data_IF_598475022568
#
_entry.id   IF_598475022568
#
_cell.length_a   1.000
_cell.length_b   1.000
_cell.length_c   1.000
_cell.angle_alpha   90.00
_cell.angle_beta   90.00
_cell.angle_gamma   90.00
#
_symmetry.space_group_name_H-M   'P 1'
#
loop_
_entity.id
_entity.type
_entity.pdbx_description
1 polymer ?
#
# COMPACT_ATOMS: atom_id res chain seq x y z
N UNK A 1 -5.71 -12.54 3.52
CA UNK A 1 -5.20 -10.95 3.11
C UNK A 1 -4.59 -10.35 4.21
N UNK A 2 -3.36 -9.71 4.26
CA UNK A 2 -2.92 -8.40 5.30
C UNK A 2 -3.09 -7.29 4.37
N UNK A 3 -3.22 -6.08 5.03
CA UNK A 3 -3.05 -5.04 4.16
C UNK A 3 -1.86 -4.49 3.13
N UNK A 4 -1.11 -5.10 4.11
CA UNK A 4 0.49 -4.64 3.13
C UNK A 4 0.71 -5.69 1.98
N UNK A 5 -0.32 -6.90 1.83
CA UNK A 5 -0.13 -7.80 0.59
C UNK A 5 -0.86 -6.97 -0.46
N UNK A 6 -2.20 -6.83 -0.24
CA UNK A 6 -2.81 -5.98 -1.10
C UNK A 6 -2.59 -4.52 -1.59
N UNK A 7 -2.01 -4.32 -0.97
CA UNK A 7 -0.95 -2.95 -1.71
C UNK A 7 0.08 -3.36 -2.64
N UNK A 8 1.00 -4.44 -2.14
CA UNK A 8 2.13 -5.00 -2.46
C UNK A 8 1.52 -5.53 -4.30
N UNK A 9 0.63 -6.42 -4.02
CA UNK A 9 0.12 -6.81 -5.16
C UNK A 9 -0.38 -5.80 -6.16
N UNK A 10 -1.23 -4.82 -5.93
CA UNK A 10 -1.77 -3.64 -6.75
C UNK A 10 -0.64 -2.84 -7.39
N UNK A 11 0.44 -2.79 -6.21
CA UNK A 11 1.39 -1.88 -6.42
C UNK A 11 2.15 -2.61 -8.07
N UNK A 12 2.53 -3.95 -7.39
CA UNK A 12 3.23 -4.82 -8.48
C UNK A 12 2.49 -4.84 -9.98
N UNK A 13 1.19 -4.94 -10.01
CA UNK A 13 0.49 -4.54 -10.83
C UNK A 13 0.61 -3.51 -12.08
N UNK A 14 0.64 -2.99 -10.98
CA UNK A 14 1.21 -1.10 -11.72
C UNK A 14 2.35 -0.69 -12.54
N UNK A 15 3.40 -1.81 -11.98
CA UNK A 15 4.25 -1.49 -12.21
C UNK A 15 5.71 -0.65 -11.27
N UNK A 16 4.74 -0.22 -10.62
CA UNK A 16 5.31 1.47 -9.84
C UNK A 16 6.41 0.30 -8.57
N UNK A 17 7.76 1.55 -8.60
CA UNK A 17 8.68 0.66 -7.42
C UNK A 17 8.45 1.47 -6.12
N UNK A 18 8.83 0.45 -5.03
CA UNK A 18 8.34 1.66 -3.64
C UNK A 18 8.81 2.87 -3.31
N UNK A 19 10.19 3.08 -4.09
CA UNK A 19 10.53 4.43 -4.43
C UNK A 19 9.76 5.30 -5.03
N UNK A 20 9.03 5.03 -6.28
CA UNK A 20 8.18 5.93 -6.70
C UNK A 20 6.87 6.11 -5.92
N UNK A 21 6.31 5.24 -5.60
CA UNK A 21 5.52 5.14 -4.45
C UNK A 21 5.20 6.13 -3.23
N UNK A 22 6.14 5.61 -2.62
CA UNK A 22 6.52 6.73 -1.27
C UNK A 22 6.66 8.45 -1.99
N UNK A 23 7.54 8.89 -3.39
CA UNK A 23 7.28 9.71 -3.67
C UNK A 23 5.80 10.37 -4.03
N UNK A 24 4.86 9.74 -4.25
CA UNK A 24 3.43 10.03 -4.97
C UNK A 24 2.52 10.26 -3.55
N UNK A 25 2.53 9.38 -2.79
CA UNK A 25 2.21 9.37 -1.69
C UNK A 25 2.63 10.00 -0.69
N UNK A 26 4.08 10.86 -0.24
CA UNK A 26 4.43 11.60 0.67
C UNK A 26 4.98 10.65 1.94
N UNK A 27 4.52 9.38 1.71
CA UNK A 27 4.99 8.57 2.71
C UNK A 27 6.47 8.51 2.79
N UNK A 28 6.98 8.05 3.64
CA UNK A 28 8.75 8.07 3.51
C UNK A 28 8.89 6.45 3.33
N UNK A 29 9.97 6.47 2.17
CA UNK A 29 10.66 5.54 1.70
C UNK A 29 10.61 4.16 2.58
N UNK A 30 11.79 4.30 3.49
CA UNK A 30 12.14 3.31 4.90
C UNK A 30 10.45 2.97 5.34
N UNK A 31 9.69 4.19 5.76
CA UNK A 31 8.56 3.62 6.49
C UNK A 31 7.18 2.82 5.50
N UNK A 32 6.83 3.15 4.39
CA UNK A 32 6.79 2.67 3.46
C UNK A 32 6.94 1.03 3.23
N UNK A 33 8.32 0.78 3.04
CA UNK A 33 8.92 -0.50 2.84
C UNK A 33 9.18 -1.53 3.71
N UNK A 34 8.89 -0.92 5.09
CA UNK A 34 8.65 -1.87 6.05
C UNK A 34 7.64 -2.00 7.10
N UNK A 35 6.11 -0.97 6.38
CA UNK A 35 4.93 -1.51 6.42
C UNK A 35 4.54 -2.74 5.23
N UNK A 36 5.26 -2.65 3.93
CA UNK A 36 5.27 -3.63 3.20
C UNK A 36 5.57 -5.22 3.22
N UNK A 37 6.70 -4.81 3.89
CA UNK A 37 7.04 -5.99 4.95
C UNK A 37 6.68 -6.75 6.13
N UNK A 38 5.49 -6.09 6.32
CA UNK A 38 4.62 -6.06 7.71
C UNK A 38 5.45 -6.23 8.87
N UNK A 39 6.11 -5.32 8.78
CA UNK A 39 7.33 -5.05 10.24
C UNK A 39 6.35 -3.93 11.31
N UNK A 40 5.58 -3.02 10.34
CA UNK A 40 5.04 -1.65 10.92
C UNK A 40 3.15 -1.60 10.28
N UNK A 41 2.49 -1.11 10.98
CA UNK A 41 1.56 -1.07 10.66
C UNK A 41 0.90 -0.10 9.43
N UNK A 42 0.37 -0.25 8.75
CA UNK A 42 -0.07 1.00 7.95
C UNK A 42 -0.99 2.05 8.46
N UNK A 43 -0.70 3.65 8.62
CA UNK A 43 -1.96 4.30 9.69
C UNK A 43 -3.03 4.10 8.32
N UNK A 44 -4.61 4.96 9.01
CA UNK A 44 -5.68 5.27 8.45
C UNK A 44 -5.43 6.38 7.36
N UNK A 45 -4.17 7.09 7.42
CA UNK A 45 -3.92 8.35 6.38
C UNK A 45 -2.93 7.78 5.42
N UNK A 46 -2.14 6.91 5.57
CA UNK A 46 -1.26 6.15 5.05
C UNK A 46 -2.28 5.24 3.63
N UNK A 47 -2.91 4.82 4.75
CA UNK A 47 -3.58 3.97 3.73
C UNK A 47 -4.62 4.34 2.91
N UNK A 48 -5.57 5.50 3.31
CA UNK A 48 -6.27 6.54 1.94
C UNK A 48 -5.36 6.71 1.02
N UNK A 49 -4.10 7.51 1.27
CA UNK A 49 -2.90 8.03 0.25
C UNK A 49 -2.84 6.63 -0.58
N UNK A 50 -2.92 5.90 -0.05
CA UNK A 50 -2.28 4.49 -0.88
C UNK A 50 -3.51 3.93 -1.64
N UNK A 51 -4.38 3.81 -1.18
CA UNK A 51 -5.52 3.82 -1.72
C UNK A 51 -6.32 4.74 -3.34
N UNK A 52 -5.61 5.77 -3.16
CA UNK A 52 -6.11 7.23 -3.86
C UNK A 52 -5.13 6.92 -5.22
N UNK A 53 -3.66 6.67 -4.72
CA UNK A 53 -2.73 6.08 -6.19
C UNK A 53 -3.17 4.92 -7.06
N UNK A 54 -3.33 3.79 -6.18
CA UNK A 54 -3.04 2.73 -6.51
C UNK A 54 -4.78 2.64 -6.93
N UNK A 55 -5.63 3.10 -7.09
CA UNK A 55 -7.14 2.82 -7.45
C UNK A 55 -7.24 2.12 -6.43
N UNK A 56 -7.54 2.00 -5.52
CA UNK A 56 -7.49 0.48 -4.50
C UNK A 56 -9.03 0.88 -3.91
N UNK A 57 -9.90 0.10 -3.47
CA UNK A 57 -11.40 0.07 -3.08
C UNK A 57 -11.07 -0.27 -1.93
N UNK A 58 -12.30 -0.29 -1.43
CA UNK A 58 -12.59 -0.99 0.15
C UNK A 58 -12.51 -2.51 -0.17
N UNK A 59 -13.63 -3.45 -1.11
CA UNK A 59 -13.63 -4.45 -1.45
C UNK A 59 -12.37 -4.85 -1.80
N UNK A 60 -11.07 -4.30 -2.51
CA UNK A 60 -10.15 -4.64 -2.29
C UNK A 60 -9.22 -5.34 -1.21
N UNK A 61 -10.01 -5.42 0.37
CA UNK A 61 -9.32 -6.05 1.42
C UNK A 61 -10.46 -6.59 2.10
N UNK A 62 -11.53 -7.23 1.54
CA UNK A 62 -12.37 -8.05 1.85
C UNK A 62 -11.98 -9.29 2.04
N UNK A 63 -12.47 -9.83 3.15
CA UNK A 63 -12.09 -11.94 2.72
C UNK A 63 -12.79 -12.25 1.90
N UNK A 64 -12.12 -12.65 1.00
CA UNK A 64 -12.60 -13.71 -0.07
C UNK A 64 -13.82 -14.80 0.89
N UNK A 65 -14.95 -15.08 0.44
CA UNK A 65 -16.02 -15.48 0.94
C UNK A 65 -16.29 -16.88 0.42
#
# INVERSE_FOLDING_TARGET
MDTAEVVRERQTERGISTAELARRTGIGYEALRVSLEGKRKISANELVALCMELELDISDFEPER
#
